data_IF_156964725316
#
_entry.id   IF_156964725316
#
_cell.length_a   1.000
_cell.length_b   1.000
_cell.length_c   1.000
_cell.angle_alpha   90.00
_cell.angle_beta   90.00
_cell.angle_gamma   90.00
#
_symmetry.space_group_name_H-M   'P 1'
#
loop_
_entity.id
_entity.type
_entity.pdbx_description
1 polymer ?
#
# COMPACT_ATOMS: atom_id res chain seq x y z
N UNK A 1 21.45 -7.23 -25.01
CA UNK A 1 21.30 -7.02 -23.54
C UNK A 1 20.68 -5.81 -23.31
N UNK A 2 19.62 -6.22 -22.33
CA UNK A 2 18.38 -5.26 -22.12
C UNK A 2 19.44 -4.22 -21.07
N UNK A 3 19.24 -3.13 -21.14
CA UNK A 3 19.84 -2.26 -20.71
C UNK A 3 18.73 -2.52 -18.85
N UNK A 4 19.14 -2.52 -17.54
CA UNK A 4 18.56 -2.84 -16.51
C UNK A 4 18.19 -1.29 -16.48
N UNK A 5 17.00 -0.94 -16.22
CA UNK A 5 16.56 0.58 -15.58
C UNK A 5 16.82 0.98 -14.32
N UNK A 6 18.37 1.28 -14.33
CA UNK A 6 19.07 1.92 -13.63
C UNK A 6 18.54 3.18 -13.24
N UNK A 7 17.84 3.61 -12.52
CA UNK A 7 17.35 4.57 -11.67
C UNK A 7 18.87 5.48 -10.51
N UNK A 8 19.83 5.88 -11.34
CA UNK A 8 21.16 6.18 -10.38
C UNK A 8 20.54 7.05 -8.59
N UNK A 9 19.53 8.05 -8.55
CA UNK A 9 19.10 8.48 -7.41
C UNK A 9 18.37 7.32 -6.57
N UNK A 10 18.10 6.19 -6.84
CA UNK A 10 17.32 4.98 -5.95
C UNK A 10 19.12 4.46 -5.43
N UNK A 11 20.01 5.05 -5.97
CA UNK A 11 21.63 4.09 -5.55
C UNK A 11 21.90 4.81 -4.17
N UNK A 12 21.74 5.68 -3.78
CA UNK A 12 22.16 6.02 -2.47
C UNK A 12 21.47 6.27 -1.35
N UNK A 13 20.07 4.72 -1.35
CA UNK A 13 19.64 4.43 -0.36
C UNK A 13 19.58 2.71 -0.26
N UNK A 14 20.47 2.31 -0.90
CA UNK A 14 20.80 1.01 -1.25
C UNK A 14 21.90 0.18 -1.08
N UNK A 15 21.87 -0.96 0.23
CA UNK A 15 22.78 -1.98 -0.28
C UNK A 15 22.20 -2.96 -1.29
N UNK A 16 23.20 -2.70 -2.41
CA UNK A 16 22.88 -3.61 -3.48
C UNK A 16 23.98 -4.68 -3.10
N UNK A 17 22.92 -6.21 -3.29
CA UNK A 17 24.04 -7.31 -3.18
C UNK A 17 24.08 -7.55 -4.60
N UNK A 18 25.70 -7.21 -4.53
CA UNK A 18 26.09 -6.97 -6.58
C UNK A 18 25.76 -7.95 -7.58
N UNK A 19 24.94 -8.72 -7.05
CA UNK A 19 24.63 -10.40 -8.07
C UNK A 19 24.07 -9.77 -9.06
N UNK A 20 24.24 -9.53 -9.92
CA UNK A 20 23.49 -8.63 -10.87
C UNK A 20 22.92 -10.48 -11.65
N UNK A 21 22.08 -11.01 -11.47
CA UNK A 21 21.37 -12.45 -12.14
C UNK A 21 20.45 -11.32 -13.50
N UNK A 22 20.62 -11.47 -14.39
CA UNK A 22 20.43 -10.94 -15.79
C UNK A 22 18.74 -10.44 -15.67
N UNK A 23 18.35 -11.27 -14.66
CA UNK A 23 16.72 -10.81 -14.60
C UNK A 23 16.14 -10.33 -13.03
N UNK A 24 17.08 -10.41 -12.20
CA UNK A 24 16.61 -10.22 -10.97
C UNK A 24 17.99 -9.24 -10.09
N UNK A 25 17.03 -8.60 -9.45
CA UNK A 25 17.88 -7.48 -8.64
C UNK A 25 17.33 -7.54 -6.91
N UNK A 26 17.73 -8.05 -6.27
CA UNK A 26 17.58 -7.27 -4.64
C UNK A 26 18.26 -6.06 -4.50
N UNK A 27 17.20 -5.14 -3.90
CA UNK A 27 17.56 -3.84 -3.68
C UNK A 27 17.21 -3.76 -1.87
N UNK A 28 17.96 -3.55 -0.97
CA UNK A 28 17.82 -3.32 0.42
C UNK A 28 17.88 -1.72 0.82
N UNK A 29 17.56 -1.55 1.68
CA UNK A 29 17.09 -0.15 2.55
C UNK A 29 17.47 0.02 3.85
N UNK A 30 18.10 0.64 4.45
CA UNK A 30 18.41 0.49 5.70
C UNK A 30 18.16 2.23 6.27
N UNK A 31 17.52 2.95 7.23
CA UNK A 31 17.91 3.83 8.36
C UNK A 31 17.45 4.28 9.42
N UNK A 32 17.16 5.03 9.67
CA UNK A 32 17.68 5.14 11.19
C UNK A 32 15.92 4.69 12.05
N UNK A 33 14.75 4.95 10.74
CA UNK A 33 13.45 4.46 10.65
C UNK A 33 13.46 2.99 10.60
N UNK A 34 13.93 2.35 10.01
CA UNK A 34 13.63 0.79 10.01
C UNK A 34 14.55 0.14 8.66
N UNK A 35 13.92 -0.88 8.09
CA UNK A 35 14.83 -1.46 6.78
C UNK A 35 13.95 -1.79 6.23
N UNK A 36 14.12 -2.50 4.50
CA UNK A 36 13.18 -2.91 3.91
C UNK A 36 13.93 -3.95 2.71
N UNK A 37 13.36 -4.30 1.88
CA UNK A 37 13.84 -5.08 1.00
C UNK A 37 12.86 -5.15 -0.58
N UNK A 38 13.65 -4.87 -1.87
CA UNK A 38 12.64 -4.61 -2.38
C UNK A 38 13.16 -5.79 -4.11
N UNK A 39 12.05 -6.89 -4.34
CA UNK A 39 12.87 -8.02 -5.23
C UNK A 39 12.16 -7.65 -6.59
N UNK A 40 13.01 -7.36 -7.20
CA UNK A 40 12.96 -6.24 -8.78
C UNK A 40 13.19 -7.13 -9.74
N UNK A 41 12.55 -7.77 -10.39
CA UNK A 41 12.16 -8.48 -11.93
C UNK A 41 12.07 -7.98 -13.40
N UNK A 42 13.30 -7.55 -13.84
CA UNK A 42 13.53 -7.52 -15.34
C UNK A 42 12.54 -8.11 -15.97
N UNK A 43 11.39 -7.70 -16.48
CA UNK A 43 10.36 -9.12 -17.40
C UNK A 43 10.90 -8.96 -18.66
N UNK A 44 10.58 -7.43 -19.59
CA UNK A 44 11.02 -7.17 -20.75
C UNK A 44 11.70 -5.77 -20.91
N UNK A 45 12.13 -5.67 -22.04
CA UNK A 45 13.01 -4.36 -22.51
C UNK A 45 12.01 -2.99 -21.65
N UNK A 46 12.25 -2.29 -20.75
CA UNK A 46 11.36 -1.10 -20.91
C UNK A 46 10.33 -1.76 -19.40
N UNK A 47 10.20 -2.53 -19.08
CA UNK A 47 9.57 -3.46 -18.25
C UNK A 47 9.81 -4.10 -16.97
N UNK A 48 9.50 -3.58 -16.15
CA UNK A 48 9.99 -4.28 -14.75
C UNK A 48 8.99 -4.50 -13.67
N UNK A 49 9.00 -5.53 -12.89
CA UNK A 49 7.86 -6.10 -11.46
C UNK A 49 8.81 -6.10 -10.35
N UNK A 50 8.46 -5.33 -9.68
CA UNK A 50 9.29 -5.59 -7.96
C UNK A 50 7.95 -5.90 -6.70
N UNK A 51 8.47 -6.81 -5.91
CA UNK A 51 7.70 -6.51 -4.82
C UNK A 51 8.49 -6.13 -3.59
N UNK A 52 7.45 -5.44 -2.91
CA UNK A 52 8.31 -4.48 -1.66
C UNK A 52 8.19 -5.14 -0.36
N UNK A 53 8.36 -5.12 0.76
CA UNK A 53 8.64 -5.40 1.45
C UNK A 53 9.18 -4.08 2.78
N UNK A 54 8.68 -2.93 3.03
CA UNK A 54 9.60 -1.89 3.55
C UNK A 54 8.97 -1.27 4.84
N UNK A 55 10.07 -1.73 5.62
CA UNK A 55 9.37 -0.95 7.07
C UNK A 55 10.45 0.10 7.66
N UNK A 56 10.01 0.76 6.94
CA UNK A 56 10.65 2.12 7.47
C UNK A 56 9.59 3.75 6.86
N UNK A 57 9.99 4.77 7.33
CA UNK A 57 9.11 6.01 7.41
C UNK A 57 9.11 6.47 5.96
N UNK A 58 10.33 6.51 5.47
CA UNK A 58 10.07 6.94 3.81
C UNK A 58 11.14 6.31 3.04
N UNK A 59 10.75 5.34 1.67
CA UNK A 59 11.60 4.94 0.97
C UNK A 59 11.93 6.04 -0.45
N UNK A 60 11.37 7.14 -0.23
CA UNK A 60 11.50 7.82 -1.51
C UNK A 60 11.90 9.05 -1.53
N UNK A 61 12.93 9.50 -2.80
CA UNK A 61 13.53 10.97 -2.85
C UNK A 61 13.08 11.15 -3.95
N UNK A 62 13.10 12.64 -4.34
CA UNK A 62 12.49 13.41 -5.36
C UNK A 62 13.49 13.20 -6.55
N UNK A 63 12.72 12.09 -7.46
CA UNK A 63 13.28 11.74 -8.51
C UNK A 63 13.54 12.68 -9.66
N UNK A 64 15.09 12.84 -10.23
CA UNK A 64 15.48 13.38 -11.32
C UNK A 64 15.26 12.78 -12.48
N UNK A 65 14.23 12.03 -12.65
CA UNK A 65 14.24 10.92 -13.94
C UNK A 65 14.49 11.42 -15.16
N UNK A 66 15.77 10.32 -16.14
CA UNK A 66 15.92 10.81 -16.96
C UNK A 66 15.21 10.67 -18.00
N UNK A 67 14.28 9.64 -18.41
CA UNK A 67 13.21 9.32 -18.99
C UNK A 67 11.85 9.32 -18.61
N UNK A 68 10.74 9.30 -18.72
CA UNK A 68 9.17 8.79 -18.65
C UNK A 68 9.00 7.56 -18.19
N UNK A 69 7.75 7.47 -17.33
CA UNK A 69 7.70 6.36 -16.98
C UNK A 69 6.02 6.51 -16.69
N UNK A 70 5.42 5.12 -16.82
CA UNK A 70 4.42 4.57 -16.09
C UNK A 70 4.81 3.94 -14.68
N UNK A 71 4.03 4.02 -13.64
CA UNK A 71 3.81 3.60 -12.63
C UNK A 71 3.00 2.96 -12.23
N UNK A 72 3.02 1.60 -11.86
CA UNK A 72 1.88 0.81 -11.37
C UNK A 72 1.74 0.23 -10.05
N UNK A 73 1.32 0.82 -8.91
CA UNK A 73 1.68 0.28 -7.54
C UNK A 73 0.54 -0.52 -7.21
N UNK A 74 0.39 -1.43 -6.65
CA UNK A 74 -0.39 -2.10 -6.06
C UNK A 74 -0.06 -2.41 -4.51
N UNK A 75 -1.03 -1.94 -3.10
CA UNK A 75 -0.99 -2.23 -1.80
C UNK A 75 -1.48 -3.59 -1.50
N UNK A 76 -0.37 -4.31 -0.82
CA UNK A 76 -0.92 -5.53 -0.43
C UNK A 76 -1.01 -5.46 0.99
N UNK A 77 -0.55 -4.74 1.54
CA UNK A 77 -0.49 -4.79 3.15
C UNK A 77 0.33 -2.96 3.97
N UNK A 78 -0.52 -2.39 4.69
CA UNK A 78 -0.36 -1.24 5.49
C UNK A 78 -0.41 0.33 4.30
N UNK A 79 0.53 1.06 3.58
CA UNK A 79 -0.13 1.89 3.03
C UNK A 79 1.33 3.07 2.61
N UNK A 80 1.06 3.99 1.74
CA UNK A 80 1.98 4.55 0.62
C UNK A 80 1.49 6.28 0.67
N UNK A 81 1.66 7.08 1.16
CA UNK A 81 1.53 8.32 0.99
C UNK A 81 2.27 9.01 -0.09
N UNK A 82 2.03 9.74 -0.58
CA UNK A 82 2.54 10.52 -1.80
C UNK A 82 1.59 12.04 -1.79
N UNK A 83 3.23 13.06 -1.53
CA UNK A 83 2.93 14.03 -1.67
C UNK A 83 3.27 15.05 -3.02
N UNK A 84 2.24 15.99 -3.83
CA UNK A 84 2.08 16.41 -4.74
C UNK A 84 2.52 17.44 -4.74
N UNK A 85 3.44 17.89 -6.04
CA UNK A 85 3.52 19.61 -6.11
C UNK A 85 2.63 20.20 -5.93
N UNK A 86 2.00 21.68 -5.29
CA UNK A 86 0.96 21.97 -4.76
C UNK A 86 0.15 21.35 -3.55
N UNK A 87 1.12 20.56 -2.81
CA UNK A 87 0.70 20.02 -0.95
C UNK A 87 -0.64 19.71 -0.88
N UNK A 88 -1.15 18.81 -2.01
CA UNK A 88 -1.88 17.24 -2.08
C UNK A 88 -1.32 16.69 -1.37
N UNK A 89 -1.90 16.04 -0.39
CA UNK A 89 -1.60 14.26 0.11
C UNK A 89 -2.58 13.43 -0.69
N UNK A 90 -1.94 11.92 -1.06
CA UNK A 90 -2.53 11.19 -1.84
C UNK A 90 -2.39 9.99 -0.69
N UNK A 91 -3.29 8.87 -0.45
CA UNK A 91 -2.81 7.89 0.10
C UNK A 91 -3.41 6.27 -0.71
N UNK A 92 -2.59 5.46 -0.60
CA UNK A 92 -2.59 3.94 -1.35
C UNK A 92 -2.11 3.28 -0.07
N UNK A 93 -3.77 2.93 0.37
CA UNK A 93 -4.04 1.74 1.25
C UNK A 93 -4.31 0.51 0.96
N UNK A 94 -4.45 -0.43 2.06
CA UNK A 94 -4.38 -2.05 1.26
C UNK A 94 -5.53 -2.44 0.38
N UNK A 95 -5.21 -3.06 -0.92
CA UNK A 95 -5.82 -3.45 -1.86
C UNK A 95 -6.08 -2.43 -3.03
N UNK A 96 -5.84 -0.51 -2.59
CA UNK A 96 -5.70 0.22 -3.61
C UNK A 96 -4.82 -0.01 -4.44
N UNK A 97 -4.98 0.28 -5.78
CA UNK A 97 -3.83 0.29 -7.05
C UNK A 97 -4.10 2.22 -7.21
N UNK A 98 -2.58 2.56 -7.39
CA UNK A 98 -2.53 3.65 -8.09
C UNK A 98 -1.21 3.73 -9.24
N UNK A 99 -2.03 4.33 -9.82
CA UNK A 99 -1.11 5.18 -11.52
C UNK A 99 -0.74 5.99 -10.90
N UNK A 100 1.22 6.29 -11.35
CA UNK A 100 1.06 7.59 -11.91
C UNK A 100 2.42 7.98 -12.95
N UNK A 101 2.58 9.18 -13.69
CA UNK A 101 3.34 9.46 -14.43
C UNK A 101 4.63 9.95 -13.99
N UNK A 102 5.92 9.91 -14.13
CA UNK A 102 6.63 10.25 -13.79
C UNK A 102 7.70 10.98 -14.91
N UNK A 103 8.09 12.13 -14.82
CA UNK A 103 8.42 12.75 -16.09
C UNK A 103 10.11 12.91 -16.13
N UNK A 104 10.68 13.27 -17.06
CA UNK A 104 12.13 13.37 -17.10
C UNK A 104 11.92 15.33 -16.82
N UNK A 105 11.15 15.95 -17.89
CA UNK A 105 10.88 17.35 -17.78
C UNK A 105 10.54 18.28 -16.44
N UNK A 106 9.52 17.26 -15.64
CA UNK A 106 8.89 17.94 -14.34
C UNK A 106 8.68 17.08 -13.44
N UNK A 107 8.71 17.45 -12.07
CA UNK A 107 8.72 17.00 -10.95
C UNK A 107 7.03 16.88 -10.59
N UNK A 108 6.60 16.09 -9.98
CA UNK A 108 4.88 15.60 -9.99
C UNK A 108 4.81 14.91 -8.19
N UNK A 109 5.83 14.49 -7.88
CA UNK A 109 5.66 14.11 -6.57
C UNK A 109 7.10 14.64 -5.77
N UNK A 110 6.57 15.18 -5.00
CA UNK A 110 7.36 16.42 -3.79
C UNK A 110 8.02 15.09 -2.99
N UNK A 111 7.56 14.22 -2.32
CA UNK A 111 8.16 13.15 -1.12
C UNK A 111 6.95 11.91 -1.58
N UNK A 112 7.51 11.25 -0.45
CA UNK A 112 6.81 9.87 -0.52
C UNK A 112 6.94 9.41 1.27
N UNK A 113 5.78 9.07 1.89
CA UNK A 113 6.34 8.09 3.07
C UNK A 113 5.39 6.83 3.12
N UNK A 114 6.05 6.62 4.21
CA UNK A 114 5.51 5.02 4.69
C UNK A 114 4.83 4.87 5.86
N UNK A 115 3.13 5.64 5.93
CA UNK A 115 2.65 5.59 7.29
C UNK A 115 2.39 4.34 8.13
N UNK A 116 3.34 4.43 9.62
CA UNK A 116 3.24 3.30 10.20
C UNK A 116 4.64 2.27 9.88
N UNK A 117 5.54 2.89 9.26
CA UNK A 117 6.72 2.33 8.99
C UNK A 117 6.27 0.82 8.71
N UNK A 118 5.19 0.57 7.36
CA UNK A 118 4.95 -0.69 7.03
C UNK A 118 4.51 -0.63 5.71
N UNK A 119 4.77 -0.84 4.83
CA UNK A 119 4.34 -1.11 3.18
C UNK A 119 4.77 -2.64 2.28
N UNK A 120 3.91 -3.42 2.28
CA UNK A 120 3.72 -4.18 1.46
C UNK A 120 3.48 -3.96 0.17
N UNK A 121 3.66 -4.29 -1.07
CA UNK A 121 2.94 -4.03 -2.47
C UNK A 121 3.84 -4.61 -3.67
N UNK A 122 3.35 -4.75 -4.64
CA UNK A 122 3.88 -4.75 -5.90
C UNK A 122 3.81 -3.47 -7.00
N UNK A 123 4.84 -3.15 -7.39
CA UNK A 123 5.42 -1.96 -8.17
C UNK A 123 5.74 -2.75 -9.77
N UNK A 124 4.75 -2.16 -10.65
CA UNK A 124 5.35 -2.52 -12.27
C UNK A 124 5.43 -0.92 -12.78
N UNK A 125 6.73 -1.19 -12.93
CA UNK A 125 7.15 0.28 -13.72
C UNK A 125 7.85 0.54 -15.46
N UNK A 126 7.33 0.76 -16.08
CA UNK A 126 7.43 1.05 -17.47
C UNK A 126 8.26 2.03 -17.80
N UNK A 127 9.20 2.14 -18.45
CA UNK A 127 9.63 2.97 -19.14
C UNK A 127 9.27 3.49 -20.32
N UNK A 128 8.63 4.38 -20.86
CA UNK A 128 7.42 4.28 -21.75
C UNK A 128 8.23 4.15 -22.94
N UNK A 129 9.15 4.64 -23.49
CA UNK A 129 9.42 4.55 -24.73
C UNK A 129 10.41 3.23 -25.25
N UNK A 130 10.72 2.86 -24.03
CA UNK A 130 11.93 1.28 -24.79
C UNK A 130 10.58 0.42 -24.31
N UNK A 131 9.27 0.45 -23.25
CA UNK A 131 8.13 -0.43 -22.71
C UNK A 131 7.52 -0.28 -24.36
N UNK A 132 7.43 0.71 -24.74
CA UNK A 132 6.31 0.97 -26.33
C UNK A 132 6.83 -0.25 -27.06
N UNK A 133 8.05 0.54 -27.51
CA UNK A 133 9.04 -0.61 -28.23
C UNK A 133 8.91 -1.93 -28.33
N UNK A 134 8.78 -1.97 -27.08
CA UNK A 134 8.87 -4.03 -26.64
C UNK A 134 7.63 -4.82 -27.41
N UNK A 135 6.49 -3.97 -26.81
CA UNK A 135 5.11 -4.09 -26.71
C UNK A 135 4.65 -3.91 -28.53
N UNK A 136 5.14 -3.15 -29.29
CA UNK A 136 4.91 -2.84 -30.32
C UNK A 136 5.72 -4.04 -31.29
N UNK A 137 6.83 -4.43 -30.90
CA UNK A 137 7.43 -5.73 -31.69
C UNK A 137 6.87 -6.81 -30.99
N UNK A 138 6.80 -7.53 -30.47
CA UNK A 138 6.07 -8.52 -29.75
C UNK A 138 4.61 -8.94 -29.36
N UNK A 139 3.66 -7.89 -28.93
CA UNK A 139 2.31 -7.68 -29.17
C UNK A 139 1.80 -6.53 -30.23
N UNK A 140 1.69 -6.50 -30.85
CA UNK A 140 1.26 -5.50 -32.01
C UNK A 140 -0.01 -5.39 -32.17
N UNK A 141 -0.63 -6.15 -32.15
CA UNK A 141 -1.72 -6.87 -32.41
C UNK A 141 -3.12 -6.81 -31.44
N UNK A 142 -2.15 -6.48 -30.01
CA UNK A 142 -3.09 -6.04 -28.70
C UNK A 142 -3.24 -4.92 -28.57
N UNK A 143 -2.61 -3.93 -29.55
CA UNK A 143 -2.82 -2.33 -29.50
C UNK A 143 -2.92 -1.25 -28.38
N UNK A 144 -1.69 -1.78 -27.60
CA UNK A 144 -1.39 -1.37 -26.28
C UNK A 144 -0.84 0.29 -26.46
N UNK A 145 -1.39 0.95 -26.24
CA UNK A 145 -0.40 2.20 -26.51
C UNK A 145 -0.20 3.03 -24.66
N UNK A 146 0.87 2.76 -24.19
CA UNK A 146 1.52 3.71 -22.62
C UNK A 146 1.02 4.90 -22.76
N UNK A 147 1.85 5.93 -23.92
CA UNK A 147 1.01 6.91 -24.00
C UNK A 147 -0.12 7.94 -23.52
N UNK A 148 -1.20 7.13 -24.49
CA UNK A 148 -2.31 7.16 -23.70
C UNK A 148 -2.71 6.34 -22.69
N UNK A 149 -2.43 5.98 -22.51
CA UNK A 149 -2.71 5.17 -21.10
C UNK A 149 -1.90 6.47 -19.93
N UNK A 150 -1.11 7.20 -20.29
CA UNK A 150 -0.89 7.73 -18.96
C UNK A 150 -1.15 9.04 -19.61
N UNK A 151 -1.36 9.34 -20.63
CA UNK A 151 -2.39 10.94 -20.70
C UNK A 151 -3.76 11.01 -20.51
N UNK A 152 -4.40 9.83 -20.57
CA UNK A 152 -5.69 9.87 -20.40
C UNK A 152 -5.99 9.20 -18.79
N UNK A 153 -5.36 8.46 -17.74
CA UNK A 153 -5.20 8.21 -16.45
C UNK A 153 -4.39 8.89 -15.57
N UNK A 154 -3.59 9.49 -15.81
CA UNK A 154 -2.53 10.77 -15.33
C UNK A 154 -2.47 11.62 -15.78
N UNK A 155 -3.67 12.55 -16.29
CA UNK A 155 -3.40 13.96 -16.92
C UNK A 155 -2.83 15.24 -16.26
N UNK A 156 -1.71 15.65 -16.49
CA UNK A 156 -0.65 16.14 -15.34
C UNK A 156 0.05 15.99 -14.80
N UNK A 157 0.27 14.89 -14.72
CA UNK A 157 0.76 14.15 -13.55
C UNK A 157 0.18 13.89 -12.12
N UNK A 158 -1.52 13.77 -12.74
CA UNK A 158 -1.89 13.51 -11.29
C UNK A 158 -2.10 12.15 -11.08
N UNK A 159 -1.87 11.67 -9.62
CA UNK A 159 -1.93 10.45 -9.38
C UNK A 159 -3.28 9.72 -9.80
N UNK A 160 -3.63 8.55 -10.49
CA UNK A 160 -5.15 7.80 -10.29
C UNK A 160 -4.94 7.41 -9.09
N UNK A 161 -5.72 7.23 -8.63
CA UNK A 161 -6.01 5.88 -7.55
C UNK A 161 -7.48 4.92 -7.50
N UNK A 162 -7.29 3.90 -7.94
CA UNK A 162 -8.14 2.97 -7.69
C UNK A 162 -8.58 2.41 -6.31
N UNK A 163 -9.84 2.77 -5.88
CA UNK A 163 -10.08 1.43 -4.90
C UNK A 163 -10.21 0.26 -5.29
N UNK A 164 -9.91 -0.95 -4.20
CA UNK A 164 -9.87 -1.80 -4.72
C UNK A 164 -11.51 -2.49 -5.56
N UNK A 165 -11.36 -3.21 -6.56
CA UNK A 165 -12.31 -4.49 -7.36
C UNK A 165 -12.01 -5.30 -7.40
N UNK A 166 -12.81 -6.01 -7.46
CA UNK A 166 -12.67 -7.76 -7.22
C UNK A 166 -12.20 -8.00 -9.30
N UNK A 167 -12.31 -7.40 -9.57
CA UNK A 167 -11.02 -7.81 -10.85
C UNK A 167 -9.89 -7.80 -10.66
N UNK A 168 -9.54 -6.14 -10.90
CA UNK A 168 -7.76 -5.98 -10.17
C UNK A 168 -7.34 -7.01 -9.24
N UNK A 169 -8.03 -7.33 -8.00
CA UNK A 169 -7.21 -7.65 -6.87
C UNK A 169 -6.92 -9.37 -7.31
N UNK A 170 -7.38 -10.05 -8.07
CA UNK A 170 -7.26 -11.18 -8.69
C UNK A 170 -6.05 -11.40 -9.31
N UNK A 171 -5.95 -10.98 -9.90
CA UNK A 171 -4.78 -10.69 -10.76
C UNK A 171 -3.54 -10.82 -10.21
N UNK A 172 -3.48 -9.57 -8.97
CA UNK A 172 -2.24 -9.74 -8.00
C UNK A 172 -1.95 -10.79 -7.36
N UNK A 173 -3.10 -11.51 -6.67
CA UNK A 173 -3.28 -12.64 -6.04
C UNK A 173 -2.48 -13.73 -7.01
N UNK A 174 -2.88 -13.57 -8.36
CA UNK A 174 -2.30 -14.74 -9.12
C UNK A 174 -0.97 -14.81 -9.13
N UNK A 175 0.12 -12.96 -9.29
CA UNK A 175 1.28 -12.60 -9.34
C UNK A 175 1.83 -13.13 -8.35
N UNK A 176 1.17 -13.25 -7.23
CA UNK A 176 1.56 -13.37 -5.86
C UNK A 176 2.21 -15.07 -5.44
N UNK A 177 1.00 -16.06 -5.92
CA UNK A 177 0.69 -17.47 -6.16
C UNK A 177 1.47 -18.25 -7.23
N UNK A 178 2.14 -17.46 -8.04
CA UNK A 178 3.22 -18.33 -9.34
C UNK A 178 4.12 -18.86 -8.83
N UNK A 179 4.21 -20.16 -9.48
CA UNK A 179 5.10 -20.98 -9.04
C UNK A 179 6.88 -20.90 -10.36
N UNK A 180 7.75 -21.00 -9.03
CA UNK A 180 8.87 -20.26 -10.05
C UNK A 180 9.69 -20.34 -11.08
N UNK A 181 9.10 -21.88 -12.05
CA UNK A 181 9.90 -22.56 -13.04
C UNK A 181 9.16 -21.34 -14.13
N UNK A 182 7.98 -20.76 -14.30
CA UNK A 182 7.55 -20.08 -14.80
C UNK A 182 6.98 -18.39 -14.51
N UNK A 183 7.72 -18.10 -13.49
CA UNK A 183 7.15 -16.56 -13.31
C UNK A 183 7.46 -15.55 -14.03
N UNK A 184 8.81 -14.90 -14.78
CA UNK A 184 8.99 -14.65 -15.73
C UNK A 184 7.80 -14.36 -16.75
N UNK A 185 7.41 -15.13 -17.62
CA UNK A 185 6.57 -15.04 -18.75
C UNK A 185 5.06 -14.94 -18.04
N UNK A 186 4.44 -15.82 -16.99
CA UNK A 186 3.43 -15.42 -16.13
C UNK A 186 3.17 -13.80 -15.41
N UNK A 187 4.83 -13.75 -15.41
CA UNK A 187 4.39 -11.67 -15.26
C UNK A 187 4.14 -11.10 -16.11
N UNK A 188 4.99 -11.51 -17.02
CA UNK A 188 4.69 -10.56 -18.53
C UNK A 188 3.08 -10.66 -19.07
N UNK A 189 2.29 -11.95 -18.88
CA UNK A 189 1.18 -12.45 -18.87
C UNK A 189 0.29 -11.39 -18.03
N UNK A 190 0.53 -11.19 -16.81
CA UNK A 190 -0.54 -10.46 -16.05
C UNK A 190 -0.10 -9.05 -15.89
N UNK A 191 1.14 -8.48 -16.51
CA UNK A 191 1.18 -7.27 -16.96
C UNK A 191 0.45 -6.86 -18.07
N UNK A 192 0.28 -7.71 -18.96
CA UNK A 192 -0.23 -7.44 -20.38
C UNK A 192 -1.88 -7.62 -19.90
N UNK A 193 -2.49 -8.02 -18.71
CA UNK A 193 -3.79 -8.46 -18.95
C UNK A 193 -3.75 -7.15 -18.03
N UNK A 194 -3.44 -6.75 -17.35
CA UNK A 194 -3.61 -4.74 -16.58
C UNK A 194 -3.46 -3.73 -17.65
N UNK A 195 -2.27 -4.02 -18.46
CA UNK A 195 -2.81 -3.05 -19.54
C UNK A 195 -3.59 -2.80 -20.23
N UNK A 196 -4.26 -4.34 -20.66
CA UNK A 196 -4.91 -4.17 -21.30
C UNK A 196 -6.38 -3.67 -20.96
N UNK A 197 -6.17 -3.91 -19.53
CA UNK A 197 -7.53 -3.11 -18.43
C UNK A 197 -7.44 -2.08 -18.67
N UNK A 198 -6.60 -1.49 -18.32
CA UNK A 198 -5.98 0.02 -18.38
C UNK A 198 -6.93 1.21 -19.55
N UNK A 199 -6.27 0.12 -20.33
CA UNK A 199 -6.58 0.79 -21.95
C UNK A 199 -8.00 0.74 -21.99
N UNK A 200 -9.15 -0.07 -21.45
CA UNK A 200 -10.44 0.73 -21.83
C UNK A 200 -10.88 1.59 -20.63
N UNK A 201 -10.06 1.70 -19.59
CA UNK A 201 -10.58 3.50 -18.67
C UNK A 201 -10.71 4.49 -19.44
N UNK A 202 -11.52 5.40 -19.21
CA UNK A 202 -11.63 6.82 -19.65
C UNK A 202 -11.55 7.80 -18.67
N UNK A 203 -11.67 8.80 -18.90
CA UNK A 203 -11.80 10.08 -18.05
C UNK A 203 -13.00 9.75 -16.57
N UNK A 204 -13.87 9.18 -16.89
CA UNK A 204 -15.18 8.77 -16.10
C UNK A 204 -14.68 8.24 -14.86
N UNK A 205 -13.62 7.64 -14.77
CA UNK A 205 -13.03 6.68 -13.79
C UNK A 205 -12.01 7.23 -13.32
N UNK A 206 -11.68 8.63 -13.32
CA UNK A 206 -10.64 9.36 -13.06
C UNK A 206 -11.37 10.65 -11.75
N UNK A 207 -12.03 10.03 -11.02
CA UNK A 207 -11.97 10.79 -9.52
C UNK A 207 -10.72 11.39 -9.09
N UNK A 208 -10.61 12.74 -9.09
CA UNK A 208 -9.40 13.25 -8.64
C UNK A 208 -9.82 12.07 -6.89
N UNK A 209 -7.95 11.78 -6.56
CA UNK A 209 -7.69 11.40 -4.97
C UNK A 209 -8.24 12.08 -3.82
N UNK A 210 -9.02 11.99 -3.39
CA UNK A 210 -9.16 12.24 -1.88
C UNK A 210 -7.67 12.97 -1.71
N UNK A 211 -8.06 14.12 -1.48
CA UNK A 211 -6.59 14.90 -0.95
C UNK A 211 -6.23 15.80 0.75
N UNK A 212 -5.76 15.39 1.37
CA UNK A 212 -5.70 15.85 2.38
C UNK A 212 -4.41 17.11 3.15
N UNK A 213 -4.41 18.04 4.04
CA UNK A 213 -3.62 18.51 4.23
C UNK A 213 -2.56 17.97 4.92
N UNK A 214 -1.41 18.29 4.88
CA UNK A 214 -0.51 18.00 5.99
C UNK A 214 -0.59 17.99 7.28
N UNK A 215 -1.01 18.90 7.92
CA UNK A 215 -1.87 18.94 9.00
C UNK A 215 -2.72 18.05 9.13
N UNK A 216 -3.71 17.51 8.59
CA UNK A 216 -4.59 16.51 8.58
C UNK A 216 -3.80 15.10 8.84
N UNK A 217 -3.04 14.58 7.40
CA UNK A 217 -2.23 13.81 7.68
C UNK A 217 -1.49 13.44 8.82
N UNK A 218 -0.92 14.37 9.33
CA UNK A 218 0.03 14.05 10.28
C UNK A 218 -0.64 13.56 11.65
N UNK A 219 -2.02 14.04 12.04
CA UNK A 219 -2.46 14.18 13.06
C UNK A 219 -3.63 12.81 12.84
N UNK A 220 -3.75 12.80 12.34
CA UNK A 220 -4.48 10.93 11.74
C UNK A 220 -3.49 9.93 11.94
N UNK A 221 -2.18 10.45 11.73
CA UNK A 221 -1.46 9.35 11.90
C UNK A 221 -1.15 9.70 13.56
N UNK A 222 -0.95 10.47 14.06
CA UNK A 222 -0.90 10.48 15.62
C UNK A 222 -1.79 9.76 16.64
N UNK A 223 -3.17 9.89 15.84
CA UNK A 223 -4.43 9.14 16.00
C UNK A 223 -4.11 7.67 15.86
N UNK A 224 -3.95 7.21 14.82
CA UNK A 224 -3.55 5.48 14.69
C UNK A 224 -2.56 5.34 15.45
N UNK A 225 -1.46 6.02 15.75
CA UNK A 225 -0.49 5.23 16.69
C UNK A 225 -1.37 5.36 18.19
N UNK A 226 -1.71 6.31 18.69
CA UNK A 226 -2.50 6.13 19.44
C UNK A 226 -3.51 5.25 20.52
N UNK A 227 -3.91 4.64 18.78
CA UNK A 227 -5.10 3.23 19.11
C UNK A 227 -4.63 1.95 19.00
N UNK A 228 -3.18 2.16 18.57
CA UNK A 228 -2.34 0.99 18.16
C UNK A 228 -1.66 0.74 19.95
N UNK A 229 -1.47 1.79 20.45
CA UNK A 229 -0.65 2.00 21.96
C UNK A 229 -1.23 1.92 22.81
N UNK A 230 -2.89 2.46 22.88
CA UNK A 230 -4.11 2.42 23.59
C UNK A 230 -5.16 1.56 23.11
N UNK A 231 -5.14 0.13 23.13
CA UNK A 231 -6.25 -0.12 22.54
C UNK A 231 -7.71 -0.19 23.18
N UNK A 232 -7.21 -0.37 24.54
CA UNK A 232 -8.40 -0.60 25.38
C UNK A 232 -8.61 1.12 25.52
N UNK A 233 -8.83 2.15 25.10
CA UNK A 233 -9.03 3.38 25.50
C UNK A 233 -10.58 3.43 25.21
N UNK A 234 -11.53 4.07 26.63
CA UNK A 234 -12.76 4.57 26.13
C UNK A 234 -13.40 5.85 25.76
N UNK A 235 -12.17 6.66 25.00
CA UNK A 235 -12.37 7.75 24.57
C UNK A 235 -13.14 7.21 23.07
N UNK A 236 -14.43 7.93 22.83
CA UNK A 236 -15.11 8.32 21.49
C UNK A 236 -14.09 9.21 20.66
N UNK A 237 -14.70 8.73 19.14
CA UNK A 237 -14.02 9.09 18.27
C UNK A 237 -14.17 10.54 18.10
N UNK A 238 -15.25 11.71 18.28
CA UNK A 238 -14.93 13.08 18.91
C UNK A 238 -13.89 13.70 19.57
N UNK A 239 -14.11 12.57 21.10
CA UNK A 239 -13.22 13.12 22.09
C UNK A 239 -11.66 13.04 21.02
N UNK A 240 -10.79 11.94 20.54
CA UNK A 240 -9.81 11.93 19.74
C UNK A 240 -9.57 12.93 19.36
N UNK A 241 -10.69 13.01 18.17
CA UNK A 241 -10.70 14.47 17.31
C UNK A 241 -10.20 15.97 17.96
N UNK A 242 -11.11 15.89 18.89
CA UNK A 242 -10.70 17.50 20.09
C UNK A 242 -9.21 17.43 20.33
N UNK A 243 -8.90 16.13 21.03
CA UNK A 243 -7.65 16.14 21.35
C UNK A 243 -6.98 16.28 20.26
N UNK A 244 -6.54 15.69 19.47
CA UNK A 244 -5.75 16.04 18.04
C UNK A 244 -5.66 17.27 17.42
N UNK A 245 -7.35 17.85 17.46
CA UNK A 245 -7.09 19.09 17.00
C UNK A 245 -7.29 19.50 15.43
N UNK A 246 -8.08 17.81 15.26
CA UNK A 246 -8.60 17.73 13.69
C UNK A 246 -10.00 17.51 14.06
N UNK A 247 -10.77 18.15 12.68
CA UNK A 247 -12.31 17.92 12.75
C UNK A 247 -12.60 16.59 12.03
N UNK A 248 -13.55 15.51 13.13
CA UNK A 248 -14.31 14.66 13.29
C UNK A 248 -14.39 14.10 11.63
N UNK A 249 -14.67 14.61 11.04
CA UNK A 249 -14.78 14.63 9.32
C UNK A 249 -13.75 14.14 8.43
N UNK A 250 -13.10 15.15 8.73
CA UNK A 250 -11.69 15.50 8.35
C UNK A 250 -11.16 14.23 8.72
N UNK A 251 -11.08 13.81 9.92
CA UNK A 251 -10.30 12.55 10.32
C UNK A 251 -10.51 11.00 10.00
N UNK A 252 -12.09 10.44 9.87
CA UNK A 252 -12.78 9.41 9.79
C UNK A 252 -12.33 9.22 8.11
N UNK A 253 -12.15 10.45 7.26
CA UNK A 253 -11.96 10.50 5.78
C UNK A 253 -10.88 9.82 5.76
N UNK A 254 -9.79 10.86 6.52
CA UNK A 254 -8.25 10.75 6.17
C UNK A 254 -7.72 9.16 6.85
N UNK A 255 -8.38 8.63 7.64
CA UNK A 255 -8.16 7.48 8.61
C UNK A 255 -8.61 6.23 7.71
N UNK A 256 -9.40 6.40 7.19
CA UNK A 256 -10.17 5.11 6.40
C UNK A 256 -9.38 5.16 4.91
N UNK A 257 -8.83 6.39 4.08
CA UNK A 257 -7.74 6.32 3.21
C UNK A 257 -6.33 6.00 3.65
N UNK A 258 -5.76 5.92 4.91
CA UNK A 258 -4.35 5.20 5.62
C UNK A 258 -4.78 3.47 5.94
N UNK A 259 -5.90 3.51 5.94
CA UNK A 259 -5.68 2.53 7.19
C UNK A 259 -7.13 1.55 6.50
N UNK A 260 -7.78 1.72 5.49
CA UNK A 260 -8.71 0.60 4.72
C UNK A 260 -9.95 0.56 5.27
N UNK A 261 -9.50 0.90 6.19
CA UNK A 261 -10.93 0.56 7.26
C UNK A 261 -11.81 2.01 8.15
N UNK A 262 -12.65 1.71 8.32
CA UNK A 262 -13.41 2.61 9.70
C UNK A 262 -12.43 3.30 10.84
N UNK A 263 -12.56 4.35 11.24
CA UNK A 263 -11.82 4.69 12.84
C UNK A 263 -12.41 3.50 13.48
N UNK A 264 -13.91 3.93 13.55
CA UNK A 264 -14.56 2.35 14.68
C UNK A 264 -14.42 0.86 14.07
N UNK A 265 -14.35 0.58 12.90
CA UNK A 265 -13.81 -0.62 12.90
C UNK A 265 -12.38 -1.28 13.28
N UNK A 266 -11.71 -0.08 13.01
CA UNK A 266 -9.91 -0.24 13.43
C UNK A 266 -9.96 -0.25 15.19
N UNK A 267 -10.70 0.68 15.31
CA UNK A 267 -10.53 0.23 17.15
C UNK A 267 -11.30 -0.85 17.78
N UNK A 268 -12.16 -1.48 16.98
CA UNK A 268 -12.62 -2.56 17.74
C UNK A 268 -12.01 -3.67 17.12
N UNK A 269 -10.97 -3.80 15.94
CA UNK A 269 -9.98 -5.30 15.68
C UNK A 269 -9.15 -4.86 16.46
N UNK A 270 -8.34 -3.65 17.27
CA UNK A 270 -6.92 -3.82 17.58
C UNK A 270 -7.54 -3.66 19.47
N UNK A 271 -8.73 -3.36 20.17
CA UNK A 271 -9.07 -4.27 20.73
C UNK A 271 -9.21 -5.27 21.36
N UNK A 272 -9.90 -6.33 20.12
CA UNK A 272 -10.00 -7.75 19.59
C UNK A 272 -8.80 -8.05 19.70
N UNK A 273 -7.76 -7.50 19.36
CA UNK A 273 -6.47 -8.70 18.92
C UNK A 273 -5.43 -8.29 20.17
N UNK A 274 -5.79 -7.07 20.86
CA UNK A 274 -4.99 -6.98 22.46
C UNK A 274 -6.15 -7.50 23.54
N UNK A 275 -7.20 -8.31 23.52
CA UNK A 275 -8.02 -9.32 24.08
C UNK A 275 -7.49 -10.36 23.96
N UNK A 276 -7.02 -10.66 22.38
CA UNK A 276 -6.71 -11.95 22.64
C UNK A 276 -5.47 -12.07 22.64
N UNK A 277 -4.28 -11.64 22.93
CA UNK A 277 -3.26 -11.49 23.34
C UNK A 277 -3.58 -11.91 24.76
N UNK A 278 -4.01 -10.99 25.93
CA UNK A 278 -4.33 -11.44 27.17
C UNK A 278 -4.90 -12.63 27.13
N UNK A 279 -5.52 -13.06 26.72
CA UNK A 279 -6.69 -14.29 26.74
C UNK A 279 -5.06 -15.52 26.79
N UNK A 280 -4.46 -15.19 25.41
CA UNK A 280 -3.18 -15.87 25.35
C UNK A 280 -1.93 -16.10 26.82
N UNK A 281 -1.65 -14.96 26.91
CA UNK A 281 -0.45 -14.38 27.92
C UNK A 281 -1.23 -14.47 29.52
N UNK A 282 -2.04 -14.09 29.43
CA UNK A 282 -2.72 -14.35 30.82
C UNK A 282 -3.70 -14.98 31.10
N UNK A 283 -3.10 -16.32 31.93
CA UNK A 283 -4.51 -17.40 32.11
C UNK A 283 -5.26 -16.94 33.45
N UNK A 284 -4.89 -16.78 34.08
CA UNK A 284 -5.23 -16.36 35.45
C UNK A 284 -6.67 -15.20 35.42
N UNK A 285 -6.48 -14.44 34.49
CA UNK A 285 -7.41 -13.19 34.38
C UNK A 285 -8.84 -14.17 33.70
N UNK A 286 -9.87 -14.06 34.01
CA UNK A 286 -11.03 -14.53 33.64
C UNK A 286 -11.56 -13.76 32.36
N UNK A 287 -12.47 -14.29 31.19
CA UNK A 287 -13.29 -13.73 30.11
C UNK A 287 -13.77 -12.50 30.84
N UNK A 288 -14.42 -12.42 31.74
CA UNK A 288 -15.05 -11.47 32.29
C UNK A 288 -14.12 -10.09 32.51
N UNK A 289 -12.98 -10.84 33.62
CA UNK A 289 -12.16 -9.23 33.47
C UNK A 289 -11.21 -8.72 32.57
N UNK A 290 -11.16 -9.47 31.44
CA UNK A 290 -10.80 -9.60 30.24
C UNK A 290 -12.05 -8.63 29.24
N UNK A 291 -13.21 -8.87 29.18
CA UNK A 291 -13.79 -8.19 29.07
C UNK A 291 -14.07 -6.52 29.30
N UNK A 292 -14.08 -6.51 30.44
CA UNK A 292 -14.16 -5.15 31.39
C UNK A 292 -13.38 -4.52 30.46
N UNK A 293 -11.40 -5.19 30.97
CA UNK A 293 -10.76 -4.13 30.56
C UNK A 293 -10.95 -3.96 28.79
N UNK A 294 -11.10 -4.56 28.51
CA UNK A 294 -11.96 -3.72 26.81
C UNK A 294 -13.12 -3.11 27.04
N UNK A 295 -13.33 -2.93 27.91
CA UNK A 295 -14.14 -1.61 27.87
C UNK A 295 -15.73 -2.33 27.90
N UNK A 296 -16.17 -3.86 27.63
CA UNK A 296 -17.31 -4.02 27.99
C UNK A 296 -18.13 -4.37 29.23
N UNK A 297 -19.81 -4.03 28.90
CA UNK A 297 -20.64 -4.52 30.03
C UNK A 297 -20.60 -5.56 30.68
N UNK A 298 -20.21 -6.20 29.84
CA UNK A 298 -20.83 -7.78 29.98
C UNK A 298 -20.13 -8.62 29.14
N UNK A 299 -19.92 -9.61 29.78
CA UNK A 299 -18.98 -10.69 28.80
C UNK A 299 -19.81 -11.43 27.51
N UNK A 300 -21.56 -11.49 27.31
CA UNK A 300 -21.63 -11.60 26.62
C UNK A 300 -21.36 -10.52 25.34
N UNK A 301 -22.05 -9.40 25.39
CA UNK A 301 -21.46 -8.35 24.15
C UNK A 301 -20.02 -8.74 23.60
N UNK A 302 -18.70 -8.67 24.72
CA UNK A 302 -17.68 -9.28 24.71
C UNK A 302 -17.38 -10.82 23.76
N UNK A 303 -18.50 -11.28 23.87
CA UNK A 303 -17.59 -12.78 23.15
C UNK A 303 -18.61 -12.85 21.73
N UNK A 304 -19.20 -11.99 21.85
CA UNK A 304 -20.07 -11.95 20.66
C UNK A 304 -19.30 -10.65 19.41
N UNK A 305 -18.50 -9.77 20.31
CA UNK A 305 -17.79 -9.35 19.60
C UNK A 305 -16.45 -9.26 19.18
N UNK A 306 -15.81 -10.53 19.75
CA UNK A 306 -14.86 -11.50 19.67
C UNK A 306 -15.19 -12.46 18.74
N UNK A 307 -16.07 -13.10 18.36
CA UNK A 307 -16.11 -14.15 17.76
C UNK A 307 -16.77 -13.41 16.43
N UNK A 308 -17.17 -12.06 15.95
CA UNK A 308 -17.33 -11.68 14.84
C UNK A 308 -15.51 -11.16 13.94
N UNK A 309 -14.57 -10.91 14.84
CA UNK A 309 -13.21 -11.13 14.84
C UNK A 309 -12.78 -12.48 14.36
N UNK A 310 -12.69 -12.83 15.47
CA UNK A 310 -11.62 -14.32 14.99
C UNK A 310 -12.63 -15.64 14.71
N UNK A 311 -14.10 -15.44 14.50
CA UNK A 311 -14.80 -16.93 14.28
C UNK A 311 -15.18 -17.82 15.50
N UNK A 312 -14.40 -17.48 16.78
CA UNK A 312 -14.57 -18.59 17.41
C UNK A 312 -14.22 -17.64 19.03
N UNK A 313 -15.54 -18.36 20.03
CA UNK A 313 -15.50 -17.32 21.41
C UNK A 313 -14.13 -17.44 22.19
N UNK A 314 -14.12 -15.93 23.22
CA UNK A 314 -13.13 -16.20 24.11
C UNK A 314 -12.66 -17.60 24.44
N UNK A 315 -13.46 -17.92 24.94
CA UNK A 315 -12.99 -19.35 25.78
C UNK A 315 -12.67 -20.64 24.90
N UNK A 316 -13.10 -21.04 23.26
CA UNK A 316 -12.61 -21.82 22.65
C UNK A 316 -11.52 -21.23 22.17
N UNK A 317 -10.94 -20.02 21.92
CA UNK A 317 -9.48 -19.31 21.50
C UNK A 317 -8.69 -19.23 22.48
N UNK A 318 -9.11 -19.50 24.07
CA UNK A 318 -7.72 -20.05 24.96
C UNK A 318 -7.54 -21.41 24.97
N UNK A 319 -8.66 -22.01 24.68
CA UNK A 319 -8.22 -23.39 25.00
C UNK A 319 -7.63 -23.57 23.53
N UNK A 320 -7.82 -23.06 22.42
CA UNK A 320 -7.02 -23.30 21.53
C UNK A 320 -5.51 -23.00 21.52
N UNK A 321 -4.81 -21.76 22.55
CA UNK A 321 -3.59 -20.98 21.84
C UNK A 321 -2.91 -20.93 23.11
N UNK A 322 -3.62 -21.37 24.37
CA UNK A 322 -2.95 -21.55 25.87
C UNK A 322 -2.05 -22.15 26.36
#
# INVERSE_FOLDING_TARGET
MADVVDIPEFRAFYYTDDTPRQFYTLRRYEDESGSGEMHCYNIAPGIQLSFNDLNLSSCYQPLNVQKDFLEINYCLEGGHEVEMVGGGITFLGEKDLSISGLYHDKRVIVNSRIPFNKYKGITILLELETAQTTLDNEFSKWHIDLQKIRTTLCPEGRVLLIKSKQKIDHIFAEILSVENQIRLPYYLLKILEILLLLSKLDNSYVEPPQQFTEKVSRRTQQVYQYIIENPFTQKNISEIAEIYGVSESSMKRCFKSISGASLGTFMKRKRMEAAAELLRSEPTLSVGEIASLAGYENQGKFSGAFKSVYEMTPIAYRLKYS
#
